data_IF_584174720624
#
_entry.id   IF_584174720624
#
_cell.length_a   1.000
_cell.length_b   1.000
_cell.length_c   1.000
_cell.angle_alpha   90.00
_cell.angle_beta   90.00
_cell.angle_gamma   90.00
#
_symmetry.space_group_name_H-M   'P 1'
#
loop_
_entity.id
_entity.type
_entity.pdbx_description
1 polymer ?
#
# COMPACT_ATOMS: atom_id res chain seq x y z
N UNK A 1 -63.06 36.92 20.82
CA UNK A 1 -63.12 35.42 19.58
C UNK A 1 -61.98 35.41 18.76
N UNK A 2 -61.22 34.19 19.42
CA UNK A 2 -59.55 33.83 18.88
C UNK A 2 -59.84 33.41 17.24
N UNK A 3 -59.28 34.20 16.47
CA UNK A 3 -59.14 34.14 14.74
C UNK A 3 -58.04 33.35 14.47
N UNK A 4 -57.92 32.17 14.23
CA UNK A 4 -56.83 31.02 13.91
C UNK A 4 -56.46 30.69 12.64
N UNK A 5 -55.56 32.03 12.15
CA UNK A 5 -55.09 31.63 10.73
C UNK A 5 -54.40 30.81 10.85
N UNK A 6 -54.75 29.57 9.35
CA UNK A 6 -53.68 28.25 9.35
C UNK A 6 -53.07 28.58 7.92
N UNK A 7 -51.62 28.63 8.44
CA UNK A 7 -50.70 28.97 7.62
C UNK A 7 -50.60 27.71 6.65
N UNK A 8 -51.12 27.22 5.44
CA UNK A 8 -50.72 26.35 4.34
C UNK A 8 -49.39 26.55 3.40
N UNK A 9 -48.64 25.60 3.61
CA UNK A 9 -47.42 26.02 3.15
C UNK A 9 -47.29 24.62 1.89
N UNK A 10 -47.41 25.36 0.81
CA UNK A 10 -47.36 24.76 -0.73
C UNK A 10 -46.48 24.36 -0.53
N UNK A 11 -45.37 23.43 -0.61
CA UNK A 11 -44.12 22.99 -1.09
C UNK A 11 -44.33 22.50 -2.38
N UNK A 12 -43.63 23.35 -3.58
CA UNK A 12 -43.47 23.10 -4.65
C UNK A 12 -42.17 22.25 -4.95
N UNK A 13 -42.84 21.02 -5.49
CA UNK A 13 -41.49 20.40 -6.16
C UNK A 13 -41.14 20.79 -7.77
N UNK A 14 -40.15 21.75 -8.30
CA UNK A 14 -39.86 21.61 -9.31
C UNK A 14 -39.31 20.19 -9.48
N UNK A 15 -39.76 19.55 -10.60
CA UNK A 15 -38.97 18.53 -10.96
C UNK A 15 -38.03 19.23 -12.78
N UNK A 16 -36.57 19.29 -12.28
CA UNK A 16 -36.00 19.26 -13.51
C UNK A 16 -35.88 18.21 -13.83
N UNK A 17 -36.16 17.62 -15.61
CA UNK A 17 -35.63 16.71 -16.05
C UNK A 17 -34.26 17.22 -16.77
N UNK A 18 -33.03 16.53 -15.52
CA UNK A 18 -31.44 16.72 -16.25
C UNK A 18 -31.06 15.22 -16.68
N UNK A 19 -30.79 15.34 -18.63
CA UNK A 19 -30.14 13.99 -18.80
C UNK A 19 -28.63 14.27 -18.20
N UNK A 20 -28.27 13.14 -17.80
CA UNK A 20 -27.54 12.36 -17.41
C UNK A 20 -26.08 12.54 -18.47
N UNK A 21 -25.52 13.43 -18.43
CA UNK A 21 -24.35 13.64 -19.59
C UNK A 21 -22.98 12.91 -18.83
N UNK A 22 -21.94 12.25 -19.42
CA UNK A 22 -20.72 11.14 -18.80
C UNK A 22 -20.05 12.05 -18.81
N UNK A 23 -19.36 11.53 -17.59
CA UNK A 23 -17.94 11.60 -16.89
C UNK A 23 -18.00 13.02 -16.13
N UNK A 24 -17.97 12.30 -15.18
CA UNK A 24 -17.36 13.84 -13.81
C UNK A 24 -16.65 12.89 -13.52
N UNK A 25 -15.18 12.90 -13.86
CA UNK A 25 -14.06 13.06 -13.47
C UNK A 25 -13.64 14.16 -12.73
N UNK A 26 -13.95 14.01 -11.37
CA UNK A 26 -13.65 15.11 -10.24
C UNK A 26 -12.21 15.36 -9.80
N UNK A 27 -11.97 15.84 -10.83
CA UNK A 27 -10.00 16.54 -10.74
C UNK A 27 -9.94 16.29 -9.06
N UNK A 28 -8.97 15.52 -9.03
CA UNK A 28 -8.37 15.54 -7.99
C UNK A 28 -7.71 16.22 -7.48
N UNK A 29 -7.73 17.24 -6.08
CA UNK A 29 -7.21 18.18 -5.80
C UNK A 29 -5.28 17.80 -5.94
N UNK A 30 -4.65 18.97 -6.95
CA UNK A 30 -2.94 18.59 -7.10
C UNK A 30 -2.48 19.07 -5.81
N UNK A 31 -2.06 17.92 -5.17
CA UNK A 31 -0.79 17.91 -4.34
C UNK A 31 0.12 17.89 -5.21
N UNK A 32 1.17 18.56 -4.82
CA UNK A 32 2.82 18.55 -6.02
C UNK A 32 2.99 17.62 -6.57
N UNK A 33 2.54 16.19 -5.56
CA UNK A 33 3.29 14.99 -5.87
C UNK A 33 2.60 14.54 -7.13
N UNK A 34 3.12 13.63 -8.41
CA UNK A 34 1.91 13.30 -9.54
C UNK A 34 2.48 11.73 -9.25
N UNK A 35 3.49 11.65 -8.75
CA UNK A 35 4.02 9.96 -8.81
C UNK A 35 3.50 9.35 -7.68
N UNK A 36 3.23 7.98 -8.03
CA UNK A 36 3.17 6.36 -7.11
C UNK A 36 4.81 6.03 -7.37
N UNK A 37 4.73 5.90 -5.72
CA UNK A 37 5.66 5.19 -5.42
C UNK A 37 5.53 3.06 -5.59
N UNK A 38 6.52 2.38 -5.71
CA UNK A 38 6.45 1.02 -5.99
C UNK A 38 7.68 0.36 -5.34
N UNK A 39 7.44 -0.24 -4.31
CA UNK A 39 8.37 -0.99 -3.60
C UNK A 39 9.54 -1.99 -4.16
N UNK A 40 10.76 -1.29 -4.20
CA UNK A 40 11.57 -2.63 -5.17
C UNK A 40 12.63 -2.95 -3.95
N UNK A 41 12.37 -2.11 -3.09
CA UNK A 41 13.96 -2.56 -2.05
C UNK A 41 13.38 -3.77 -1.20
N UNK A 42 12.75 -4.64 -1.10
CA UNK A 42 11.86 -6.04 -0.94
C UNK A 42 12.55 -6.86 -1.01
N UNK A 43 13.27 -7.37 -2.24
CA UNK A 43 13.73 -8.64 -2.86
C UNK A 43 12.56 -9.00 -3.92
N UNK A 44 12.22 -8.02 -4.39
CA UNK A 44 11.09 -8.21 -5.18
C UNK A 44 11.56 -8.89 -6.84
N UNK A 45 12.38 -8.95 -7.50
CA UNK A 45 13.12 -9.80 -8.17
C UNK A 45 14.09 -10.85 -7.32
N UNK A 46 13.23 -11.80 -6.28
CA UNK A 46 14.02 -13.04 -5.57
C UNK A 46 13.62 -13.83 -6.50
N UNK A 47 14.84 -14.76 -6.94
CA UNK A 47 14.82 -15.91 -7.81
C UNK A 47 14.35 -15.87 -9.36
N UNK A 48 13.48 -15.88 -9.67
CA UNK A 48 12.89 -15.96 -10.88
C UNK A 48 11.17 -15.08 -10.60
N UNK A 49 11.25 -14.23 -9.74
CA UNK A 49 10.23 -13.26 -9.69
C UNK A 49 11.27 -11.86 -10.71
N UNK A 50 10.03 -11.22 -11.14
CA UNK A 50 10.29 -10.03 -11.82
C UNK A 50 9.15 -8.38 -11.50
N UNK A 51 8.56 -8.37 -10.14
CA UNK A 51 7.89 -7.62 -9.35
C UNK A 51 8.08 -6.51 -9.48
N UNK A 52 8.48 -5.52 -10.12
CA UNK A 52 8.96 -4.37 -10.32
C UNK A 52 8.32 -3.79 -11.37
N UNK A 53 7.86 -2.41 -11.45
CA UNK A 53 6.82 -2.07 -12.07
C UNK A 53 7.13 -2.01 -13.49
N UNK A 54 8.27 -1.60 -14.12
CA UNK A 54 8.69 -1.67 -15.53
C UNK A 54 8.93 -3.29 -16.27
N UNK A 55 8.68 -4.36 -15.10
CA UNK A 55 8.89 -5.73 -15.77
C UNK A 55 7.12 -6.40 -15.24
N UNK A 56 7.59 -7.16 -14.57
CA UNK A 56 5.92 -8.00 -14.33
C UNK A 56 4.70 -6.95 -14.52
N UNK A 57 5.29 -5.74 -13.84
CA UNK A 57 4.06 -5.08 -13.37
C UNK A 57 3.84 -3.94 -14.43
N UNK A 58 4.68 -3.61 -15.88
CA UNK A 58 4.61 -3.27 -16.77
C UNK A 58 2.67 -2.57 -17.35
N UNK A 59 2.23 -3.50 -17.35
CA UNK A 59 1.00 -3.18 -17.62
C UNK A 59 -0.05 -2.50 -16.78
N UNK A 60 0.23 -2.60 -15.37
CA UNK A 60 -0.42 -1.98 -14.45
C UNK A 60 0.48 -0.57 -14.78
N UNK A 61 1.45 -0.34 -14.94
CA UNK A 61 2.37 0.83 -15.02
C UNK A 61 1.64 1.95 -16.43
N UNK A 62 1.15 1.26 -17.39
CA UNK A 62 0.80 1.80 -18.17
C UNK A 62 -0.81 2.22 -17.91
N UNK A 63 -1.36 1.62 -17.11
CA UNK A 63 -2.58 2.18 -16.66
C UNK A 63 -2.62 3.02 -15.49
N UNK A 64 -1.51 3.20 -14.88
CA UNK A 64 -1.13 4.08 -14.30
C UNK A 64 -1.16 5.70 -14.88
N UNK A 65 -0.38 5.51 -15.85
CA UNK A 65 0.01 6.45 -17.26
C UNK A 65 -1.16 7.21 -17.15
N UNK A 66 -2.40 6.17 -17.78
CA UNK A 66 -3.40 6.52 -18.81
C UNK A 66 -4.31 7.27 -17.91
N UNK A 67 -4.20 7.33 -16.49
CA UNK A 67 -4.71 8.02 -15.56
C UNK A 67 -4.27 9.42 -15.11
N UNK A 68 -3.44 9.71 -15.62
CA UNK A 68 -2.48 10.73 -15.91
C UNK A 68 -1.03 11.03 -14.18
N UNK A 69 -1.07 9.98 -13.90
CA UNK A 69 -0.03 9.77 -12.73
C UNK A 69 1.03 9.24 -13.37
N UNK A 70 2.57 9.24 -12.94
CA UNK A 70 3.87 8.78 -13.62
C UNK A 70 4.47 7.82 -12.23
N UNK A 71 5.24 6.98 -12.11
CA UNK A 71 5.77 5.98 -11.62
C UNK A 71 7.40 5.95 -10.88
N UNK A 72 7.78 5.96 -9.71
CA UNK A 72 9.13 5.78 -9.06
C UNK A 72 8.77 4.47 -8.60
N UNK A 73 10.35 3.96 -8.46
CA UNK A 73 10.90 2.50 -7.78
C UNK A 73 11.69 3.20 -6.87
N UNK A 74 11.69 2.24 -5.85
CA UNK A 74 12.76 2.44 -4.76
C UNK A 74 14.39 1.92 -5.08
N UNK A 75 15.38 2.08 -4.76
CA UNK A 75 16.22 1.31 -4.80
C UNK A 75 16.48 -0.03 -3.95
N UNK A 76 17.01 -1.25 -4.95
CA UNK A 76 17.11 -2.39 -3.58
C UNK A 76 17.53 -1.89 -2.37
N UNK A 77 16.97 -2.30 -1.11
CA UNK A 77 17.28 -2.10 0.54
C UNK A 77 17.50 -0.81 0.99
N UNK A 78 16.67 -0.02 0.11
CA UNK A 78 16.03 1.18 0.52
C UNK A 78 15.48 1.19 1.60
N UNK A 79 15.71 2.24 2.59
CA UNK A 79 14.53 2.24 3.65
C UNK A 79 13.36 3.15 3.21
N UNK A 80 12.31 2.64 3.88
CA UNK A 80 11.20 2.64 3.66
C UNK A 80 10.68 3.89 4.74
N UNK A 81 10.86 5.32 4.52
CA UNK A 81 10.52 6.01 5.30
C UNK A 81 9.47 6.90 5.63
N UNK A 82 9.11 7.45 6.43
CA UNK A 82 7.64 8.84 6.43
C UNK A 82 7.81 9.89 5.55
N UNK A 83 9.14 10.01 5.55
CA UNK A 83 9.52 10.91 4.74
C UNK A 83 9.52 10.45 3.08
N UNK A 84 9.89 9.82 3.03
CA UNK A 84 10.05 9.07 1.41
C UNK A 84 8.46 9.23 1.07
N UNK A 85 7.65 8.25 1.83
CA UNK A 85 6.31 8.22 1.65
C UNK A 85 5.42 9.42 1.16
N UNK A 86 5.24 10.34 2.10
CA UNK A 86 5.04 11.40 1.96
C UNK A 86 5.30 12.63 0.26
N UNK A 87 6.61 12.23 -0.06
CA UNK A 87 6.73 12.37 -1.72
C UNK A 87 5.56 12.15 -2.30
N UNK A 88 4.93 10.81 -2.12
CA UNK A 88 4.51 10.33 -3.33
C UNK A 88 2.83 10.48 -2.94
N UNK A 89 1.78 10.15 -4.14
CA UNK A 89 0.42 9.59 -3.79
C UNK A 89 -0.09 8.69 -3.35
N UNK A 90 0.58 7.85 -3.55
CA UNK A 90 0.37 6.34 -3.11
C UNK A 90 1.78 5.37 -2.76
N UNK A 91 1.57 4.58 -2.24
CA UNK A 91 2.72 3.53 -2.18
C UNK A 91 2.11 1.79 -2.46
N UNK A 92 2.61 1.33 -3.48
CA UNK A 92 2.44 0.16 -3.81
C UNK A 92 3.34 -0.86 -3.47
N UNK A 93 3.46 -1.85 -2.77
CA UNK A 93 4.10 -2.72 -2.13
C UNK A 93 3.98 -4.37 -2.59
N UNK A 94 4.58 -4.70 -3.76
CA UNK A 94 4.23 -6.08 -4.74
C UNK A 94 5.26 -7.24 -3.77
N UNK A 95 4.85 -7.96 -3.23
CA UNK A 95 5.22 -9.38 -2.60
C UNK A 95 6.88 -9.05 -2.10
N UNK A 96 6.62 -8.44 -1.05
CA UNK A 96 8.24 -8.25 -0.77
C UNK A 96 8.32 -9.68 -0.35
N UNK A 97 9.50 -10.02 -0.68
CA UNK A 97 10.41 -10.96 -0.43
C UNK A 97 11.08 -10.57 1.58
N UNK A 98 11.91 -9.66 1.55
CA UNK A 98 12.23 -9.40 3.06
C UNK A 98 11.65 -8.53 3.78
N UNK A 99 11.96 -9.33 4.87
CA UNK A 99 10.64 -9.43 6.12
C UNK A 99 10.97 -7.18 6.97
N UNK A 100 9.88 -6.49 6.86
CA UNK A 100 9.96 -4.92 7.17
C UNK A 100 10.60 -4.93 8.24
N UNK A 101 11.50 -3.94 8.37
CA UNK A 101 12.18 -3.28 9.74
C UNK A 101 11.21 -2.42 10.43
N UNK A 102 11.39 -2.63 12.10
CA UNK A 102 10.50 -1.82 12.40
C UNK A 102 9.99 -0.54 12.05
N UNK A 103 11.03 0.40 11.89
CA UNK A 103 11.08 1.55 11.32
C UNK A 103 10.43 1.98 10.55
N UNK A 104 10.16 0.68 9.17
CA UNK A 104 9.13 1.16 7.84
C UNK A 104 7.89 0.41 8.25
N UNK A 105 7.63 -0.27 9.42
CA UNK A 105 5.97 -0.48 9.53
C UNK A 105 5.76 0.83 10.77
N UNK A 106 6.33 1.57 11.26
CA UNK A 106 5.94 2.85 12.26
C UNK A 106 5.78 3.61 10.95
N UNK A 107 6.65 3.74 9.62
CA UNK A 107 6.60 4.77 8.87
C UNK A 107 5.14 4.39 7.89
N UNK A 108 5.22 3.40 7.42
CA UNK A 108 3.87 2.76 6.58
C UNK A 108 2.81 3.35 7.45
N UNK A 109 2.53 2.32 8.75
CA UNK A 109 1.18 2.84 9.92
C UNK A 109 1.37 4.47 10.01
N UNK A 110 2.55 4.85 10.55
CA UNK A 110 1.96 6.66 10.10
C UNK A 110 1.58 7.09 9.01
N UNK A 111 2.07 6.66 8.10
CA UNK A 111 1.47 7.11 6.41
C UNK A 111 -0.36 7.52 6.02
N UNK A 112 -0.55 6.02 6.53
CA UNK A 112 -1.87 5.52 6.11
C UNK A 112 -2.72 6.20 7.41
N UNK A 113 -2.61 5.87 8.43
CA UNK A 113 -3.45 6.86 9.71
C UNK A 113 -3.37 8.47 9.42
N UNK A 114 -2.11 8.96 8.55
CA UNK A 114 -2.59 10.19 7.96
C UNK A 114 -3.41 10.64 6.61
N UNK A 115 -3.73 9.43 6.54
CA UNK A 115 -4.43 9.40 5.20
C UNK A 115 -3.68 9.36 3.83
N UNK A 116 -2.50 8.80 3.82
CA UNK A 116 -1.71 7.87 2.80
C UNK A 116 -2.69 6.76 1.97
N UNK A 117 -2.36 6.59 1.21
CA UNK A 117 -2.66 5.05 0.70
C UNK A 117 -1.57 4.21 0.30
N UNK A 118 -1.88 2.35 0.44
CA UNK A 118 -0.95 1.83 0.23
C UNK A 118 -1.81 0.72 -0.71
N UNK A 119 -0.99 0.01 -1.14
CA UNK A 119 -1.75 -1.07 -1.97
C UNK A 119 -1.32 -2.33 -1.66
N UNK A 120 -1.16 -3.42 -1.00
CA UNK A 120 -0.05 -4.43 -0.75
C UNK A 120 -0.73 -5.66 -1.83
N UNK A 121 0.12 -6.20 -2.73
CA UNK A 121 -0.15 -7.60 -3.77
C UNK A 121 0.79 -8.48 -2.93
N UNK A 122 0.15 -9.81 -2.50
CA UNK A 122 0.72 -11.16 -2.31
C UNK A 122 0.64 -12.13 -2.87
N UNK A 123 1.22 -12.77 -3.02
CA UNK A 123 0.70 -14.66 -3.82
C UNK A 123 0.38 -15.34 -2.35
N UNK A 124 0.59 -16.42 -3.06
CA UNK A 124 0.35 -17.32 -1.86
C UNK A 124 1.28 -18.47 -0.88
N UNK A 125 0.93 -18.95 0.08
CA UNK A 125 1.18 -19.97 0.74
C UNK A 125 3.18 -20.43 0.23
N UNK A 126 4.01 -20.80 1.01
CA UNK A 126 5.15 -21.05 -0.04
C UNK A 126 5.75 -20.49 -1.46
N UNK A 127 5.54 -18.92 -1.26
CA UNK A 127 5.84 -18.15 -2.41
C UNK A 127 7.58 -17.64 -1.80
N UNK A 128 7.84 -17.81 -0.70
CA UNK A 128 9.25 -17.60 -0.48
C UNK A 128 10.54 -17.91 -1.46
N UNK A 129 10.76 -17.01 -2.43
CA UNK A 129 12.00 -16.76 -3.46
C UNK A 129 13.22 -16.92 -3.34
N UNK A 130 13.78 -16.12 -2.19
CA UNK A 130 14.98 -15.87 -1.61
C UNK A 130 14.82 -17.26 -0.28
N UNK A 131 14.37 -18.05 -0.01
CA UNK A 131 14.69 -19.27 0.47
C UNK A 131 15.07 -18.51 2.73
N UNK A 132 14.50 -17.52 2.78
CA UNK A 132 14.44 -16.27 4.15
C UNK A 132 13.50 -16.71 5.26
N UNK A 133 12.91 -17.69 4.41
CA UNK A 133 11.66 -18.54 5.67
C UNK A 133 10.58 -17.26 5.34
N UNK A 134 10.17 -16.19 4.90
CA UNK A 134 9.13 -15.11 4.91
C UNK A 134 8.53 -15.66 3.76
N UNK A 135 7.45 -15.52 3.52
CA UNK A 135 6.13 -15.02 2.49
C UNK A 135 5.38 -13.48 2.16
N UNK A 136 5.17 -12.96 1.26
CA UNK A 136 5.12 -11.57 1.61
C UNK A 136 3.55 -11.72 2.56
N UNK A 137 2.89 -12.39 2.27
CA UNK A 137 1.54 -12.66 3.32
C UNK A 137 1.98 -12.50 4.56
N UNK A 138 3.08 -13.15 5.01
CA UNK A 138 3.61 -13.39 6.76
C UNK A 138 3.57 -11.83 7.12
N UNK A 139 4.88 -11.53 6.42
CA UNK A 139 5.51 -10.07 6.00
C UNK A 139 4.22 -8.99 6.40
N UNK A 140 2.96 -8.93 5.80
CA UNK A 140 2.19 -7.89 5.58
C UNK A 140 1.66 -8.00 7.39
N UNK A 141 1.67 -9.26 7.56
CA UNK A 141 0.21 -9.93 8.58
C UNK A 141 1.16 -9.73 10.15
N UNK A 142 2.41 -9.64 10.17
CA UNK A 142 3.48 -9.90 11.24
C UNK A 142 3.21 -11.31 11.72
N UNK A 143 3.26 -12.38 11.41
CA UNK A 143 4.21 -13.75 11.90
C UNK A 143 4.82 -13.83 11.14
N UNK A 144 5.18 -15.62 11.49
CA UNK A 144 6.43 -16.68 10.39
C UNK A 144 5.54 -18.07 10.74
N UNK A 145 5.35 -18.19 9.76
CA UNK A 145 4.71 -20.03 9.45
C UNK A 145 5.22 -21.06 10.70
N UNK A 146 4.97 -22.02 11.68
CA UNK A 146 5.56 -22.47 12.74
C UNK A 146 6.34 -21.85 13.67
N UNK A 147 6.46 -20.58 13.53
CA UNK A 147 7.17 -19.51 14.13
C UNK A 147 6.33 -18.51 14.77
N UNK A 148 5.23 -18.71 15.16
CA UNK A 148 4.08 -17.78 15.28
C UNK A 148 4.56 -16.66 17.11
N UNK A 149 5.41 -17.36 17.91
CA UNK A 149 5.95 -16.69 19.10
C UNK A 149 6.90 -15.96 18.61
N UNK A 150 7.91 -16.57 18.09
CA UNK A 150 9.33 -16.43 17.72
C UNK A 150 9.92 -16.43 16.61
N UNK A 151 10.23 -15.80 16.01
CA UNK A 151 10.26 -15.84 14.32
C UNK A 151 11.52 -16.44 14.22
N UNK A 152 12.59 -16.44 15.01
CA UNK A 152 13.89 -16.53 14.67
C UNK A 152 13.68 -18.54 14.87
N UNK A 153 12.52 -19.19 15.09
CA UNK A 153 12.39 -20.50 16.01
C UNK A 153 13.10 -21.16 14.71
N UNK A 154 14.13 -21.90 14.83
CA UNK A 154 14.24 -22.86 13.36
C UNK A 154 15.52 -22.03 12.64
N UNK A 155 15.72 -20.98 12.82
CA UNK A 155 17.29 -20.19 12.06
C UNK A 155 18.44 -20.62 12.45
N UNK A 156 19.23 -20.74 11.83
CA UNK A 156 20.54 -20.90 12.37
C UNK A 156 21.34 -19.41 12.68
N UNK A 157 21.86 -19.34 13.47
CA UNK A 157 22.47 -18.09 14.10
C UNK A 157 23.26 -17.17 12.68
N UNK A 158 23.83 -18.25 11.51
CA UNK A 158 23.37 -16.78 10.74
C UNK A 158 22.63 -16.43 9.81
N UNK A 159 21.39 -16.93 9.91
CA UNK A 159 20.40 -16.73 9.32
C UNK A 159 19.81 -15.09 10.10
N UNK A 160 20.06 -15.82 11.87
CA UNK A 160 19.61 -14.75 12.92
C UNK A 160 20.62 -13.14 12.69
N UNK A 161 21.78 -13.36 11.90
CA UNK A 161 22.55 -11.97 12.07
C UNK A 161 22.36 -11.22 10.87
N UNK A 162 21.91 -12.15 10.12
CA UNK A 162 22.32 -11.48 8.23
C UNK A 162 21.28 -10.19 8.14
N UNK A 163 21.91 -9.48 7.01
CA UNK A 163 21.82 -7.96 6.71
C UNK A 163 20.10 -7.91 7.08
N UNK A 164 19.26 -9.23 6.16
CA UNK A 164 17.97 -9.11 5.95
C UNK A 164 17.47 -9.20 7.53
N UNK A 165 17.57 -9.61 8.56
CA UNK A 165 17.26 -9.88 9.88
C UNK A 165 17.38 -8.52 10.84
N UNK A 166 18.51 -7.53 10.22
CA UNK A 166 18.53 -6.36 11.62
C UNK A 166 17.49 -5.65 11.07
N UNK A 167 16.93 -5.29 12.40
CA UNK A 167 16.27 -4.38 12.83
C UNK A 167 14.28 -4.43 12.71
N UNK A 168 14.18 -6.18 12.02
CA UNK A 168 13.35 -6.57 11.31
C UNK A 168 12.49 -7.00 12.94
N UNK A 169 10.87 -6.31 12.98
CA UNK A 169 10.18 -6.54 13.65
C UNK A 169 8.52 -7.01 13.05
N UNK A 170 8.03 -8.22 13.65
CA UNK A 170 7.44 -8.61 12.24
C UNK A 170 6.01 -8.79 14.00
N UNK A 171 5.38 -7.54 13.24
CA UNK A 171 3.54 -6.89 14.08
C UNK A 171 2.77 -6.54 12.75
N UNK A 172 1.23 -7.03 12.80
CA UNK A 172 0.93 -6.76 11.91
C UNK A 172 0.88 -5.27 11.85
N UNK A 173 0.75 -5.26 10.69
CA UNK A 173 1.12 -3.40 9.96
C UNK A 173 -0.68 -3.22 10.71
N UNK A 174 -1.37 -3.15 10.52
CA UNK A 174 -2.92 -2.69 10.63
C UNK A 174 -3.48 -3.56 11.62
N UNK A 175 -3.36 -2.69 13.09
CA UNK A 175 -4.49 -3.53 13.65
C UNK A 175 -4.43 -2.31 15.01
#
# INVERSE_FOLDING_TARGET
MKKITALFAATIFLTACNSADESNTTKLKSDDANEILFDASHGVTAGEADWVIDGGFSTFNDDINKLGFTTASTDYQAEITLKLLKQYKAFIMPEPNIPLKASEQQAIKHYVNSGGSIMMIADHYNADRNLNRFDASEIFNGYRRGAFRNITKGMSQDEINSDRMQGCYIKRLFK
#
